data_IF_788781808913
#
_entry.id   IF_788781808913
#
_cell.length_a   1.000
_cell.length_b   1.000
_cell.length_c   1.000
_cell.angle_alpha   90.00
_cell.angle_beta   90.00
_cell.angle_gamma   90.00
#
_symmetry.space_group_name_H-M   'P 1'
#
loop_
_entity.id
_entity.type
_entity.pdbx_description
1 polymer ?
#
# COMPACT_ATOMS: atom_id res chain seq x y z
N UNK A 1 21.71 -27.22 -4.93
CA UNK A 1 20.30 -26.30 -4.42
C UNK A 1 19.85 -25.59 -3.86
N UNK A 2 19.50 -24.61 -4.44
CA UNK A 2 19.52 -23.50 -3.41
C UNK A 2 17.96 -23.06 -2.80
N UNK A 3 17.86 -23.11 -1.67
CA UNK A 3 16.26 -22.52 -1.18
C UNK A 3 15.64 -21.66 -1.97
N UNK A 4 15.21 -21.33 -3.00
CA UNK A 4 14.99 -20.05 -3.65
C UNK A 4 13.29 -19.28 -2.32
N UNK A 5 14.10 -18.50 -1.34
CA UNK A 5 13.37 -18.26 -0.68
C UNK A 5 11.58 -17.61 -1.25
N UNK A 6 10.53 -17.72 -0.88
CA UNK A 6 9.33 -17.39 -1.47
C UNK A 6 9.05 -16.33 -0.30
N UNK A 7 9.02 -14.74 -0.50
CA UNK A 7 8.85 -14.01 0.30
C UNK A 7 7.41 -13.83 0.30
N UNK A 8 7.77 -14.39 1.77
CA UNK A 8 5.80 -14.68 2.05
C UNK A 8 4.96 -13.05 1.74
N UNK A 9 4.17 -13.16 1.39
CA UNK A 9 2.74 -11.77 1.08
C UNK A 9 2.66 -10.57 2.79
N UNK A 10 3.54 -9.64 2.35
CA UNK A 10 3.14 -8.93 3.55
C UNK A 10 1.72 -8.50 3.74
N UNK A 11 1.18 -8.42 4.71
CA UNK A 11 0.50 -7.90 5.15
C UNK A 11 0.12 -7.12 6.25
N UNK A 12 -0.02 -5.73 6.02
CA UNK A 12 -0.03 -4.32 7.02
C UNK A 12 -1.67 -4.13 7.16
N UNK A 13 -1.99 -3.70 8.18
CA UNK A 13 -3.31 -3.14 8.67
C UNK A 13 -2.78 -1.46 9.20
N UNK A 14 -3.99 -0.91 8.36
CA UNK A 14 -4.20 0.59 8.61
C UNK A 14 -5.68 0.72 9.29
N UNK A 15 -5.41 2.04 9.57
CA UNK A 15 -6.60 2.10 10.54
C UNK A 15 -6.94 3.29 9.39
N UNK A 16 -8.37 3.71 8.63
CA UNK A 16 -8.92 4.44 8.39
C UNK A 16 -10.22 5.16 9.01
N UNK A 17 -10.60 6.03 8.90
CA UNK A 17 -11.73 6.97 9.30
C UNK A 17 -12.09 8.47 8.15
N UNK A 18 -13.22 8.46 8.17
CA UNK A 18 -13.78 9.71 8.17
C UNK A 18 -13.65 11.03 8.67
N UNK A 19 -13.12 11.88 8.42
CA UNK A 19 -13.10 13.70 9.24
C UNK A 19 -14.15 14.24 8.91
N UNK A 20 -15.12 13.67 9.72
CA UNK A 20 -16.75 15.07 9.94
C UNK A 20 -16.11 16.41 10.16
N UNK A 21 -17.55 17.38 9.85
CA UNK A 21 -17.59 18.66 10.88
C UNK A 21 -18.28 18.13 11.99
N UNK A 22 -17.93 18.17 13.45
CA UNK A 22 -19.06 18.95 14.16
C UNK A 22 -20.46 19.92 14.17
N UNK A 23 -20.14 20.52 13.70
CA UNK A 23 -20.93 21.86 12.96
C UNK A 23 -22.25 21.65 12.32
N UNK A 24 -21.39 21.69 11.01
CA UNK A 24 -22.54 21.44 9.82
C UNK A 24 -22.23 20.20 9.03
N UNK A 25 -21.64 19.20 9.76
CA UNK A 25 -21.71 17.70 9.31
C UNK A 25 -21.25 17.40 7.98
N UNK A 26 -20.52 18.20 7.28
CA UNK A 26 -20.00 18.08 6.00
C UNK A 26 -18.28 16.84 6.31
N UNK A 27 -18.25 16.03 5.26
CA UNK A 27 -17.28 15.27 4.75
C UNK A 27 -16.11 16.16 5.02
N UNK A 28 -15.01 16.18 5.58
CA UNK A 28 -13.85 17.00 5.07
C UNK A 28 -12.89 16.21 3.96
N UNK A 29 -12.55 15.35 4.45
CA UNK A 29 -11.61 13.88 4.06
C UNK A 29 -11.80 12.69 4.87
N UNK A 30 -10.92 11.68 4.14
CA UNK A 30 -10.79 9.86 4.88
C UNK A 30 -8.93 10.22 5.36
N UNK A 31 -8.78 9.88 6.58
CA UNK A 31 -7.90 10.32 7.12
C UNK A 31 -6.96 8.89 7.21
N UNK A 32 -5.88 8.46 7.00
CA UNK A 32 -5.22 6.84 7.03
C UNK A 32 -3.79 6.79 7.63
N UNK A 33 -3.76 5.63 8.35
CA UNK A 33 -2.31 5.45 9.35
C UNK A 33 -1.86 4.01 9.59
N UNK A 34 -0.60 3.85 10.01
CA UNK A 34 -0.36 2.29 9.82
C UNK A 34 -0.25 1.80 11.63
N UNK A 35 -1.22 2.97 12.12
CA UNK A 35 -1.09 3.36 13.39
C UNK A 35 -2.53 3.73 14.32
N UNK A 36 -2.80 3.40 15.57
CA UNK A 36 -4.00 3.63 16.11
C UNK A 36 -4.72 5.28 15.66
N UNK A 37 -5.65 5.43 15.37
CA UNK A 37 -6.26 7.18 15.31
C UNK A 37 -6.33 7.77 17.02
N UNK A 38 -6.43 6.58 17.71
CA UNK A 38 -7.22 7.43 18.95
C UNK A 38 -6.10 7.04 19.69
N UNK A 39 -4.53 7.35 19.36
CA UNK A 39 -3.18 6.64 20.29
C UNK A 39 -3.59 8.10 21.52
N UNK A 40 -2.46 7.72 22.64
CA UNK A 40 -2.78 8.09 23.97
C UNK A 40 -2.09 9.96 23.87
N UNK A 41 -2.66 10.54 24.56
CA UNK A 41 -2.45 11.94 24.70
C UNK A 41 -0.72 12.68 24.67
N UNK A 42 -0.56 13.43 23.58
CA UNK A 42 1.03 13.73 23.55
C UNK A 42 1.52 13.25 22.41
N UNK A 43 1.20 12.00 21.84
CA UNK A 43 2.00 11.58 20.58
C UNK A 43 1.17 12.25 19.64
N UNK A 44 1.79 13.40 18.60
CA UNK A 44 1.41 13.78 17.52
C UNK A 44 2.17 12.56 16.62
N UNK A 45 1.24 12.01 15.59
CA UNK A 45 1.89 11.20 14.96
C UNK A 45 0.75 11.43 13.31
N UNK A 46 1.97 11.68 12.19
CA UNK A 46 1.23 11.83 10.62
C UNK A 46 0.27 11.08 10.29
N UNK A 47 -0.74 11.40 9.70
CA UNK A 47 -1.55 10.80 9.22
C UNK A 47 -1.72 10.87 7.31
N UNK A 48 -2.19 10.32 6.81
CA UNK A 48 -2.26 10.69 5.52
C UNK A 48 -3.84 10.73 4.84
N UNK A 49 -4.18 12.12 4.91
CA UNK A 49 -5.14 12.65 4.66
C UNK A 49 -5.33 12.53 3.18
N UNK A 50 -6.44 12.57 2.96
CA UNK A 50 -7.39 12.15 1.08
C UNK A 50 -8.29 13.30 1.30
N UNK A 51 -8.13 14.33 0.56
CA UNK A 51 -9.57 15.22 0.38
C UNK A 51 -10.07 15.02 -0.55
N UNK A 52 -11.71 15.55 -1.14
CA UNK A 52 -12.17 15.16 -2.05
C UNK A 52 -11.56 16.38 -2.80
N UNK A 53 -11.15 16.25 -4.13
CA UNK A 53 -11.08 16.69 -4.92
C UNK A 53 -9.28 17.14 -5.19
N UNK A 54 -8.94 15.99 -4.54
CA UNK A 54 -7.42 16.17 -4.66
C UNK A 54 -6.58 14.83 -4.78
N UNK A 55 -6.25 14.85 -5.74
CA UNK A 55 -5.49 13.40 -6.58
C UNK A 55 -4.47 12.72 -5.56
N UNK A 56 -4.07 13.45 -4.90
CA UNK A 56 -2.84 13.12 -3.94
C UNK A 56 -3.07 13.00 -2.34
N UNK A 57 -3.13 12.12 -1.40
CA UNK A 57 -2.75 12.28 -0.12
C UNK A 57 -1.86 13.24 0.31
N UNK A 58 -2.31 14.16 1.29
CA UNK A 58 -1.56 14.67 2.04
C UNK A 58 -1.19 14.39 3.33
N UNK A 59 0.15 14.82 3.88
CA UNK A 59 0.86 14.19 4.91
C UNK A 59 -0.26 15.29 6.39
N UNK A 60 -0.51 14.80 7.20
CA UNK A 60 -1.19 15.78 8.09
C UNK A 60 -0.83 15.28 9.27
N UNK A 61 0.19 16.31 10.20
CA UNK A 61 1.07 15.63 11.38
C UNK A 61 0.03 15.86 12.23
N UNK A 62 -0.82 17.08 12.55
CA UNK A 62 -1.92 17.07 13.99
C UNK A 62 -2.99 17.35 13.13
N UNK A 63 -4.11 15.76 12.78
CA UNK A 63 -5.27 16.19 12.23
C UNK A 63 -6.25 16.77 12.86
N UNK A 64 -5.99 16.67 14.38
CA UNK A 64 -7.38 17.16 15.13
C UNK A 64 -7.04 18.54 15.48
N UNK A 65 -6.14 19.08 14.84
CA UNK A 65 -6.08 21.27 14.53
C UNK A 65 -6.74 21.62 13.47
N UNK A 66 -7.02 20.68 12.71
CA UNK A 66 -8.13 20.85 11.38
C UNK A 66 -8.96 21.83 11.73
N UNK A 67 -9.77 22.31 10.94
CA UNK A 67 -10.58 23.02 11.02
C UNK A 67 -11.71 22.98 9.64
N UNK A 68 -12.85 22.53 9.50
CA UNK A 68 -13.84 22.66 8.24
C UNK A 68 -13.57 23.78 7.31
N UNK A 69 -13.18 24.12 6.42
CA UNK A 69 -13.20 24.68 4.93
C UNK A 69 -14.62 25.61 5.00
N UNK A 70 -15.73 25.21 4.88
CA UNK A 70 -17.01 25.59 4.90
C UNK A 70 -17.16 26.51 6.21
N UNK A 71 -17.44 26.12 7.78
CA UNK A 71 -18.03 26.59 8.93
C UNK A 71 -16.89 27.01 10.21
N UNK A 72 -15.83 26.58 9.54
CA UNK A 72 -14.08 26.66 10.16
C UNK A 72 -14.38 25.86 12.00
N UNK A 73 -15.50 24.81 11.81
CA UNK A 73 -15.79 24.24 12.90
C UNK A 73 -14.69 22.59 13.21
N UNK A 74 -15.10 22.40 14.61
CA UNK A 74 -13.71 20.84 14.58
C UNK A 74 -14.25 19.78 13.90
N UNK A 75 -13.50 19.02 13.42
CA UNK A 75 -13.53 17.86 12.98
C UNK A 75 -13.47 16.99 14.02
N UNK A 76 -14.11 15.66 13.89
CA UNK A 76 -13.92 14.70 14.25
C UNK A 76 -13.95 13.33 13.48
N UNK A 77 -13.37 12.04 14.21
CA UNK A 77 -13.37 10.87 13.41
C UNK A 77 -14.69 10.26 13.12
N UNK A 78 -15.22 10.05 12.29
CA UNK A 78 -16.14 8.72 12.09
C UNK A 78 -16.27 7.48 11.39
N UNK A 79 -16.94 6.45 11.02
CA UNK A 79 -16.72 5.85 10.50
C UNK A 79 -15.13 5.13 10.72
N UNK A 80 -14.76 4.94 12.18
CA UNK A 80 -13.46 4.26 12.06
C UNK A 80 -13.11 2.63 11.63
N UNK A 81 -12.56 2.26 11.00
CA UNK A 81 -12.36 0.82 10.45
C UNK A 81 -10.95 0.66 10.39
N UNK A 82 -10.28 -0.69 10.43
CA UNK A 82 -9.34 -1.34 10.24
C UNK A 82 -9.32 -2.46 8.71
N UNK A 83 -8.33 -1.47 7.95
CA UNK A 83 -8.07 -2.22 6.53
C UNK A 83 -6.62 -3.10 6.44
N UNK A 84 -6.46 -4.56 6.33
CA UNK A 84 -5.72 -5.03 5.97
C UNK A 84 -5.05 -5.31 4.23
N UNK A 85 -4.46 -4.04 4.02
CA UNK A 85 -4.03 -4.52 3.07
C UNK A 85 -2.84 -5.64 3.02
N UNK A 86 -2.59 -6.31 1.24
CA UNK A 86 -1.68 -7.37 1.14
C UNK A 86 -0.98 -7.00 -0.06
N UNK A 87 0.86 -6.57 0.48
CA UNK A 87 1.27 -6.01 -0.54
C UNK A 87 2.35 -7.52 -0.87
N UNK A 88 2.25 -7.83 -1.74
CA UNK A 88 2.51 -8.66 -2.74
C UNK A 88 4.08 -7.80 -3.57
N UNK A 89 5.63 -8.66 -2.96
CA UNK A 89 6.61 -8.45 -3.99
C UNK A 89 6.09 -9.32 -5.20
N UNK A 90 5.60 -8.62 -6.24
CA UNK A 90 5.51 -9.87 -7.14
C UNK A 90 6.62 -9.43 -8.35
N UNK A 91 7.29 -10.47 -7.96
CA UNK A 91 8.72 -10.96 -8.96
C UNK A 91 7.83 -11.65 -10.06
N UNK A 92 7.97 -10.75 -11.40
CA UNK A 92 8.00 -11.78 -12.40
C UNK A 92 8.80 -12.94 -13.22
N UNK A 93 9.67 -12.98 -12.66
CA UNK A 93 10.68 -13.97 -12.79
C UNK A 93 10.23 -15.09 -11.94
N UNK A 94 9.79 -15.01 -10.90
CA UNK A 94 9.62 -15.89 -10.08
C UNK A 94 7.93 -16.83 -10.64
N UNK A 95 7.47 -16.78 -11.53
CA UNK A 95 5.80 -16.62 -11.95
C UNK A 95 6.03 -18.54 -12.03
N UNK A 96 5.65 -18.68 -11.29
CA UNK A 96 5.15 -20.34 -11.11
C UNK A 96 5.01 -20.72 -12.63
N UNK A 97 5.29 -21.72 -13.64
CA UNK A 97 4.34 -22.01 -15.18
C UNK A 97 3.23 -22.43 -14.55
N UNK A 98 2.10 -22.15 -15.49
CA UNK A 98 0.84 -22.94 -15.32
C UNK A 98 1.00 -24.18 -15.88
N UNK A 99 0.45 -25.15 -15.47
CA UNK A 99 0.40 -26.04 -15.34
C UNK A 99 0.62 -26.86 -17.36
N UNK A 100 1.62 -27.49 -17.05
CA UNK A 100 2.26 -27.82 -18.28
C UNK A 100 3.22 -27.25 -19.16
N UNK A 101 3.19 -26.39 -18.70
CA UNK A 101 4.56 -24.93 -19.06
C UNK A 101 5.39 -25.47 -18.66
N UNK A 102 6.70 -25.50 -19.48
CA UNK A 102 8.16 -25.54 -18.85
C UNK A 102 8.73 -24.41 -17.99
N UNK A 103 9.07 -24.38 -16.83
CA UNK A 103 9.70 -23.23 -16.26
C UNK A 103 10.28 -22.49 -17.25
N UNK A 104 10.42 -20.90 -17.03
CA UNK A 104 10.65 -19.88 -18.49
C UNK A 104 12.00 -19.92 -17.92
N UNK A 105 13.01 -19.79 -16.77
CA UNK A 105 14.16 -20.06 -16.48
C UNK A 105 14.93 -21.38 -17.54
N UNK A 106 13.72 -22.21 -17.29
CA UNK A 106 15.02 -23.75 -18.27
C UNK A 106 14.86 -23.67 -19.88
N UNK A 107 13.59 -22.41 -20.27
CA UNK A 107 13.62 -22.08 -21.84
C UNK A 107 14.61 -21.40 -21.92
N UNK A 108 15.18 -20.24 -21.35
CA UNK A 108 16.14 -19.13 -21.41
C UNK A 108 17.77 -20.05 -21.08
N UNK A 109 17.75 -20.50 -20.34
CA UNK A 109 19.06 -21.60 -20.38
C UNK A 109 19.19 -22.74 -21.51
N UNK A 110 18.04 -23.27 -21.69
CA UNK A 110 18.46 -23.90 -23.17
C UNK A 110 18.50 -22.99 -24.50
N UNK A 111 18.36 -21.99 -24.64
CA UNK A 111 18.59 -20.97 -25.51
C UNK A 111 19.90 -20.43 -25.33
N UNK A 112 20.35 -20.32 -24.29
CA UNK A 112 21.78 -19.99 -23.85
C UNK A 112 22.82 -21.06 -24.48
N UNK A 113 22.27 -22.19 -23.81
CA UNK A 113 23.13 -23.38 -24.44
C UNK A 113 23.68 -23.61 -25.86
N UNK A 114 22.05 -23.20 -26.80
CA UNK A 114 22.39 -23.32 -28.37
C UNK A 114 22.82 -22.35 -28.93
N UNK A 115 22.81 -20.92 -28.63
CA UNK A 115 23.65 -20.03 -28.93
C UNK A 115 25.18 -20.07 -28.46
N UNK A 116 25.44 -20.72 -27.34
CA UNK A 116 26.85 -21.31 -27.46
C UNK A 116 27.33 -22.21 -27.92
N UNK A 117 26.77 -23.48 -28.60
CA UNK A 117 26.63 -24.15 -29.42
C UNK A 117 26.94 -23.34 -30.68
N UNK A 118 26.20 -22.88 -31.29
CA UNK A 118 26.05 -22.24 -32.44
C UNK A 118 27.53 -21.31 -32.72
N UNK A 119 27.60 -20.39 -31.47
CA UNK A 119 29.31 -19.88 -31.77
C UNK A 119 30.55 -20.66 -31.44
N UNK A 120 30.57 -21.49 -31.49
CA UNK A 120 31.83 -22.63 -31.52
C UNK A 120 31.31 -23.17 -32.37
N UNK A 121 30.62 -23.21 -33.36
CA UNK A 121 30.35 -23.94 -34.41
C UNK A 121 31.13 -23.02 -35.93
N UNK A 122 31.27 -21.76 -35.13
CA UNK A 122 31.49 -20.58 -36.28
C UNK A 122 33.04 -20.31 -36.15
#
# INVERSE_FOLDING_TARGET
MSSETFSKPQRRSFFVADLKCYMCGSVYGSIESEQSLTAAPGIVRPVLLRQPGHDQPVQAVNWKHLRCDRCNGPLFLDETDVVTRRYDNYNWLDERPRRGRPPKRLIEERRRERDLLESQAA
#
